data_IF_317418532951
#
_entry.id   IF_317418532951
#
_cell.length_a   1.000
_cell.length_b   1.000
_cell.length_c   1.000
_cell.angle_alpha   90.00
_cell.angle_beta   90.00
_cell.angle_gamma   90.00
#
_symmetry.space_group_name_H-M   'P 1'
#
loop_
_entity.id
_entity.type
_entity.pdbx_description
1 polymer ?
#
# COMPACT_ATOMS: atom_id res chain seq x y z
N UNK A 1 -20.22 11.81 14.84
CA UNK A 1 -20.20 13.12 14.55
C UNK A 1 -19.07 13.78 15.03
N UNK A 2 -17.90 13.97 13.75
CA UNK A 2 -16.41 14.55 14.07
C UNK A 2 -16.75 15.45 14.04
N UNK A 3 -16.76 16.90 15.26
CA UNK A 3 -16.75 18.46 15.37
C UNK A 3 -14.92 18.85 15.10
N UNK A 4 -14.18 19.57 13.82
CA UNK A 4 -13.05 19.56 13.99
C UNK A 4 -13.13 21.24 14.23
N UNK A 5 -12.60 21.44 15.92
CA UNK A 5 -12.45 22.70 16.08
C UNK A 5 -11.46 22.78 15.83
N UNK A 6 -10.92 24.16 15.70
CA UNK A 6 -9.81 24.98 15.26
C UNK A 6 -8.98 25.82 16.28
N UNK A 7 -8.09 25.95 16.60
CA UNK A 7 -7.53 27.11 17.65
C UNK A 7 -7.28 27.90 16.84
N UNK A 8 -7.15 29.24 18.14
CA UNK A 8 -6.95 30.20 17.94
C UNK A 8 -7.25 31.73 17.42
N UNK A 9 -6.73 31.32 15.99
CA UNK A 9 -7.64 32.71 14.36
C UNK A 9 -8.99 31.93 13.56
N UNK A 10 -8.64 30.65 13.91
CA UNK A 10 -9.35 29.89 12.92
C UNK A 10 -11.08 29.81 13.46
N UNK A 11 -11.54 30.70 14.04
CA UNK A 11 -13.18 30.63 14.29
C UNK A 11 -14.29 31.00 13.07
N UNK A 12 -13.81 30.78 12.17
CA UNK A 12 -14.45 31.40 10.68
C UNK A 12 -15.21 30.00 9.71
N UNK A 13 -14.84 28.71 9.83
CA UNK A 13 -14.82 27.35 9.74
C UNK A 13 -15.21 26.51 10.56
N UNK A 14 -16.53 26.08 10.37
CA UNK A 14 -16.32 24.65 11.04
C UNK A 14 -16.92 23.17 10.03
N UNK A 15 -15.95 22.38 10.42
CA UNK A 15 -16.23 21.40 8.97
C UNK A 15 -17.01 20.28 9.91
N UNK A 16 -18.24 20.17 9.46
CA UNK A 16 -18.99 18.58 9.84
C UNK A 16 -18.54 17.47 9.30
N UNK A 17 -18.30 16.71 9.81
CA UNK A 17 -18.40 14.92 8.96
C UNK A 17 -19.47 14.16 9.42
N UNK A 18 -20.59 14.10 8.69
CA UNK A 18 -21.52 12.93 9.06
C UNK A 18 -21.60 11.91 8.49
N UNK A 19 -21.84 10.48 8.94
CA UNK A 19 -22.33 9.36 8.03
C UNK A 19 -23.87 9.07 8.33
N UNK A 20 -24.33 9.20 7.20
CA UNK A 20 -26.04 8.51 6.96
C UNK A 20 -25.43 7.58 6.17
N UNK A 21 -26.17 6.79 6.60
CA UNK A 21 -26.82 5.66 6.68
C UNK A 21 -28.48 4.79 6.52
N UNK A 22 -28.41 4.56 5.13
CA UNK A 22 -29.95 4.24 4.70
C UNK A 22 -29.62 2.98 4.35
N UNK A 23 -30.39 1.77 4.32
CA UNK A 23 -30.62 0.44 3.47
C UNK A 23 -30.06 -0.11 2.75
N UNK A 24 -29.55 0.76 1.40
CA UNK A 24 -28.92 0.71 0.36
C UNK A 24 -27.64 1.81 0.46
N UNK A 25 -27.70 2.78 0.96
CA UNK A 25 -26.68 3.62 0.48
C UNK A 25 -25.72 4.40 1.66
N UNK A 26 -24.58 3.89 2.06
CA UNK A 26 -23.88 4.57 2.68
C UNK A 26 -22.71 5.73 2.26
N UNK A 27 -23.22 7.28 3.22
CA UNK A 27 -22.38 8.51 2.37
C UNK A 27 -22.29 8.62 3.97
N UNK A 28 -21.10 9.50 3.28
CA UNK A 28 -20.04 10.53 4.29
C UNK A 28 -20.20 11.68 3.62
N UNK A 29 -21.43 12.59 4.46
CA UNK A 29 -21.54 13.86 4.08
C UNK A 29 -20.34 14.76 4.94
N UNK A 30 -19.77 15.85 4.02
CA UNK A 30 -18.97 16.62 4.65
C UNK A 30 -19.84 18.04 4.28
N UNK A 31 -20.41 19.00 5.77
CA UNK A 31 -20.36 20.31 5.67
C UNK A 31 -20.02 21.09 6.15
N UNK A 32 -19.79 22.26 5.12
CA UNK A 32 -18.73 23.27 5.69
C UNK A 32 -19.48 24.27 5.88
N UNK A 33 -19.13 24.97 7.15
CA UNK A 33 -20.02 25.83 7.96
C UNK A 33 -19.20 27.40 8.03
N UNK A 34 -19.53 28.10 7.27
CA UNK A 34 -18.37 29.49 7.07
C UNK A 34 -18.21 29.95 5.58
N UNK A 35 -16.99 30.72 5.19
CA UNK A 35 -16.62 31.15 3.57
C UNK A 35 -16.10 29.89 2.86
N UNK A 36 -16.89 30.20 1.83
CA UNK A 36 -16.14 29.43 0.70
C UNK A 36 -14.76 29.25 0.48
N UNK A 37 -14.25 30.35 0.69
CA UNK A 37 -12.90 30.91 0.31
C UNK A 37 -11.73 29.84 0.45
N UNK A 38 -12.14 28.92 1.36
CA UNK A 38 -11.32 27.92 2.75
C UNK A 38 -11.14 26.68 1.47
N UNK A 39 -12.19 26.23 0.51
CA UNK A 39 -11.84 25.34 -0.72
C UNK A 39 -10.75 25.37 -1.75
N UNK A 40 -9.97 24.54 -1.49
CA UNK A 40 -9.38 23.86 -2.55
C UNK A 40 -9.26 23.63 -4.22
N UNK A 41 -9.36 24.47 -4.44
CA UNK A 41 -10.05 24.67 -6.15
C UNK A 41 -9.11 23.48 -6.91
N UNK A 42 -7.77 23.51 -6.48
CA UNK A 42 -6.91 23.06 -7.31
C UNK A 42 -7.07 21.49 -7.32
N UNK A 43 -7.12 20.78 -5.58
CA UNK A 43 -7.19 19.81 -5.00
C UNK A 43 -9.00 19.02 -5.29
N UNK A 44 -9.79 19.89 -5.30
CA UNK A 44 -11.02 19.47 -5.66
C UNK A 44 -11.00 19.26 -7.00
N UNK A 45 -10.81 20.06 -7.78
CA UNK A 45 -10.42 19.45 -9.48
C UNK A 45 -9.29 18.05 -10.00
N UNK A 46 -8.67 17.95 -9.14
CA UNK A 46 -7.70 16.94 -9.27
C UNK A 46 -8.83 15.40 -8.64
N UNK A 47 -9.43 15.71 -7.95
CA UNK A 47 -10.39 14.46 -6.91
C UNK A 47 -11.48 14.20 -8.02
N UNK A 48 -11.89 15.21 -8.67
CA UNK A 48 -12.92 15.57 -9.91
C UNK A 48 -12.89 14.50 -11.16
N UNK A 49 -11.32 14.61 -11.67
CA UNK A 49 -11.02 14.67 -12.93
C UNK A 49 -10.15 13.07 -13.11
N UNK A 50 -9.23 12.86 -11.76
CA UNK A 50 -8.74 11.73 -11.76
C UNK A 50 -8.97 10.42 -10.63
N UNK A 51 -8.91 9.21 -10.72
CA UNK A 51 -8.88 8.59 -10.49
C UNK A 51 -8.01 8.08 -9.78
N UNK A 52 -7.01 8.09 -8.36
CA UNK A 52 -6.39 7.82 -7.60
C UNK A 52 -6.59 6.43 -6.69
N UNK A 53 -5.83 5.76 -6.54
CA UNK A 53 -5.61 5.00 -5.81
C UNK A 53 -6.11 4.87 -4.30
N UNK A 54 -6.92 4.16 -4.36
CA UNK A 54 -7.42 4.52 -2.73
C UNK A 54 -8.45 5.55 -1.82
N UNK A 55 -8.43 6.27 -3.11
CA UNK A 55 -8.97 7.68 -3.00
C UNK A 55 -10.74 7.33 -3.17
N UNK A 56 -11.97 8.23 -2.55
CA UNK A 56 -13.01 7.88 -2.38
C UNK A 56 -13.66 9.70 -3.25
N UNK A 57 -13.72 9.80 -4.51
CA UNK A 57 -13.93 11.13 -4.86
C UNK A 57 -15.42 11.65 -4.33
N UNK A 58 -15.50 12.84 -4.21
CA UNK A 58 -16.38 13.91 -3.94
C UNK A 58 -17.18 13.61 -4.81
N UNK A 59 -18.65 13.64 -4.73
CA UNK A 59 -19.86 14.16 -5.27
C UNK A 59 -20.35 15.54 -5.04
N UNK A 60 -20.63 16.40 -5.97
CA UNK A 60 -21.39 18.12 -5.48
C UNK A 60 -22.65 17.70 -5.86
N UNK A 61 -23.17 18.61 -5.09
CA UNK A 61 -24.93 18.93 -5.45
C UNK A 61 -25.31 19.57 -7.05
N UNK A 62 -25.51 19.43 -7.50
CA UNK A 62 -26.05 20.12 -8.97
C UNK A 62 -26.04 21.18 -8.48
N UNK A 63 -25.60 22.74 -9.55
CA UNK A 63 -26.30 23.75 -9.42
C UNK A 63 -25.39 24.34 -8.30
N UNK A 64 -23.97 24.31 -8.09
CA UNK A 64 -23.60 24.55 -6.38
C UNK A 64 -21.90 25.61 -6.82
N UNK A 65 -22.09 26.92 -7.57
CA UNK A 65 -20.96 27.55 -7.77
C UNK A 65 -19.63 27.81 -6.25
N UNK A 66 -20.74 27.42 -5.20
CA UNK A 66 -19.73 27.40 -4.08
C UNK A 66 -19.99 26.10 -3.50
N UNK A 67 -19.76 24.97 -3.66
CA UNK A 67 -20.22 23.70 -2.91
C UNK A 67 -19.70 23.83 -1.16
N UNK A 68 -20.89 23.83 -0.50
CA UNK A 68 -21.31 23.92 0.84
C UNK A 68 -21.15 21.99 1.41
N UNK A 69 -21.68 21.47 0.74
CA UNK A 69 -21.34 20.02 0.97
C UNK A 69 -21.04 19.11 0.15
N UNK A 70 -19.97 18.62 0.52
CA UNK A 70 -19.31 17.06 -0.65
C UNK A 70 -20.44 15.89 0.48
N UNK A 71 -20.38 15.06 -0.82
CA UNK A 71 -20.40 13.76 -0.45
C UNK A 71 -19.80 12.77 -0.68
N UNK A 72 -19.56 11.74 -0.22
CA UNK A 72 -18.32 10.51 -0.43
C UNK A 72 -19.56 9.09 -0.31
N UNK A 73 -19.48 8.65 -1.74
CA UNK A 73 -20.12 7.31 -1.50
C UNK A 73 -19.34 6.37 -0.91
N UNK A 74 -19.68 5.31 0.15
CA UNK A 74 -18.80 4.17 0.52
C UNK A 74 -20.08 3.17 0.60
N UNK A 75 -20.88 3.12 0.13
CA UNK A 75 -21.58 1.93 -0.09
C UNK A 75 -21.14 0.55 -0.49
N UNK A 76 -21.84 -0.75 0.97
CA UNK A 76 -20.61 -1.59 0.24
C UNK A 76 -19.20 -1.66 1.14
N UNK A 77 -19.04 -0.41 2.07
CA UNK A 77 -18.02 -0.94 2.51
C UNK A 77 -18.02 -0.82 4.04
N UNK A 78 -16.92 -1.63 4.66
CA UNK A 78 -16.68 -1.75 6.12
C UNK A 78 -15.52 -0.18 6.55
N UNK A 79 -15.96 0.05 7.60
CA UNK A 79 -15.43 0.82 8.44
C UNK A 79 -13.70 0.36 9.15
N UNK A 80 -12.95 0.53 9.01
CA UNK A 80 -11.35 -0.01 9.05
C UNK A 80 -11.60 -0.24 10.68
N UNK A 81 -12.03 0.51 11.81
CA UNK A 81 -12.46 0.75 13.14
C UNK A 81 -13.19 -0.84 13.48
N UNK A 82 -14.05 -1.10 12.59
CA UNK A 82 -14.55 -2.62 12.52
C UNK A 82 -14.16 -3.82 12.63
N UNK A 83 -13.19 -3.65 11.40
CA UNK A 83 -12.17 -4.76 11.53
C UNK A 83 -11.20 -4.94 12.60
N UNK A 84 -10.49 -3.59 12.84
CA UNK A 84 -9.50 -3.85 13.65
C UNK A 84 -10.05 -4.18 14.91
N UNK A 85 -11.13 -4.37 15.59
CA UNK A 85 -11.77 -4.75 16.88
C UNK A 85 -11.60 -6.09 16.74
N UNK A 86 -11.96 -7.05 15.23
CA UNK A 86 -11.72 -8.29 15.27
C UNK A 86 -10.37 -9.08 15.54
N UNK A 87 -9.45 -7.97 15.22
CA UNK A 87 -7.83 -8.68 15.25
C UNK A 87 -7.83 -8.57 13.60
N UNK A 88 -5.86 -8.95 13.47
CA UNK A 88 -5.85 -9.05 12.08
C UNK A 88 -5.01 -9.57 11.96
N UNK A 89 -4.39 -10.51 10.58
CA UNK A 89 -3.44 -11.46 11.23
C UNK A 89 -2.90 -10.60 10.49
N UNK A 90 -0.84 -10.96 10.38
CA UNK A 90 0.23 -10.42 9.90
C UNK A 90 -0.11 -9.66 8.21
N UNK A 91 -0.24 -10.67 7.56
CA UNK A 91 -0.41 -10.17 6.20
C UNK A 91 -1.36 -9.18 6.21
N UNK A 92 -2.48 -9.29 6.75
CA UNK A 92 -3.35 -8.25 6.14
C UNK A 92 -3.01 -7.01 7.07
N UNK A 93 -2.18 -6.91 8.24
CA UNK A 93 -1.69 -5.77 8.44
C UNK A 93 -0.95 -5.01 7.44
N UNK A 94 0.36 -6.30 6.48
CA UNK A 94 0.94 -5.73 5.64
C UNK A 94 0.73 -5.03 4.48
N UNK A 95 -0.67 -5.64 4.30
CA UNK A 95 -1.34 -5.13 3.08
C UNK A 95 -1.93 -4.03 3.10
N UNK A 96 -2.74 -4.07 4.37
CA UNK A 96 -2.94 -2.33 4.56
C UNK A 96 -1.97 -1.38 4.92
N UNK A 97 -0.79 -1.78 5.10
CA UNK A 97 0.02 -0.40 5.48
C UNK A 97 0.59 -0.54 4.26
N UNK A 98 0.59 -1.21 2.75
CA UNK A 98 1.03 -0.93 1.72
C UNK A 98 0.09 -0.05 0.93
N UNK A 99 -1.18 -0.64 0.95
CA UNK A 99 -2.35 0.06 0.43
C UNK A 99 -2.56 1.90 0.95
N UNK A 100 -2.17 1.75 2.36
CA UNK A 100 -2.04 3.07 2.70
C UNK A 100 -0.76 4.42 2.11
N UNK A 101 0.47 3.29 2.37
CA UNK A 101 1.36 3.76 0.97
C UNK A 101 1.47 4.19 0.15
N UNK A 102 0.55 3.42 -1.02
CA UNK A 102 0.53 3.65 -2.40
C UNK A 102 -0.75 4.96 -2.84
N UNK A 103 -1.42 4.68 -1.74
CA UNK A 103 -2.81 5.98 -1.43
C UNK A 103 -1.95 7.01 -1.31
N UNK A 104 -1.17 7.44 -0.47
CA UNK A 104 -0.87 8.23 0.02
C UNK A 104 0.08 9.07 -1.04
N UNK A 105 1.36 7.81 -1.27
CA UNK A 105 2.30 8.61 -2.71
C UNK A 105 1.79 9.21 -4.16
N UNK A 106 0.70 8.40 -4.59
CA UNK A 106 -0.38 8.76 -5.66
C UNK A 106 -0.56 9.83 -5.27
N UNK A 107 -1.30 10.12 -4.22
CA UNK A 107 -2.17 11.33 -4.15
C UNK A 107 -1.04 12.58 -3.96
N UNK A 108 0.12 12.17 -3.52
CA UNK A 108 0.95 13.41 -3.23
C UNK A 108 1.46 13.59 -4.56
N UNK A 109 1.90 12.83 -5.81
CA UNK A 109 2.05 13.17 -6.57
C UNK A 109 1.18 14.25 -7.85
N UNK A 110 0.25 14.02 -7.56
CA UNK A 110 -1.07 14.84 -7.85
C UNK A 110 -0.93 16.12 -7.11
N UNK A 111 0.01 16.44 -6.04
CA UNK A 111 -0.08 17.96 -5.19
C UNK A 111 -1.30 17.50 -3.78
N UNK A 112 -1.74 16.65 -3.76
CA UNK A 112 -2.09 16.67 -2.57
C UNK A 112 -1.71 16.19 -1.51
N UNK A 113 -2.23 17.17 -0.33
CA UNK A 113 -1.78 17.72 0.79
C UNK A 113 -1.69 16.69 2.15
N UNK A 114 -1.14 15.98 2.68
CA UNK A 114 -1.40 15.07 4.00
C UNK A 114 -2.29 15.76 5.46
N UNK A 115 -2.60 16.74 5.16
CA UNK A 115 -2.64 17.74 6.21
C UNK A 115 -4.34 17.38 6.11
N UNK A 116 -4.94 17.01 4.63
CA UNK A 116 -6.37 17.41 4.39
C UNK A 116 -6.55 15.76 4.61
N UNK A 117 -6.02 14.51 4.51
CA UNK A 117 -6.95 13.04 4.75
C UNK A 117 -7.14 13.35 6.12
N UNK A 118 -8.51 12.53 6.00
CA UNK A 118 -9.12 11.97 7.22
C UNK A 118 -8.37 10.75 8.01
N UNK A 119 -7.34 10.55 8.47
CA UNK A 119 -6.63 9.44 8.92
C UNK A 119 -7.14 8.97 10.48
N UNK A 120 -8.67 8.58 10.33
CA UNK A 120 -9.12 8.00 11.57
C UNK A 120 -9.73 6.74 11.28
N UNK A 121 -9.25 5.85 11.39
CA UNK A 121 -10.43 3.96 11.71
C UNK A 121 -11.61 4.38 11.51
N UNK A 122 -12.48 4.89 11.86
CA UNK A 122 -13.84 5.32 11.75
C UNK A 122 -13.83 6.30 10.29
N UNK A 123 -13.38 6.87 9.84
CA UNK A 123 -13.08 7.15 8.78
C UNK A 123 -13.07 6.96 7.61
N UNK A 124 -11.59 5.48 7.82
CA UNK A 124 -11.58 5.06 6.16
C UNK A 124 -11.97 3.88 6.55
N UNK A 125 -12.37 3.55 5.17
CA UNK A 125 -13.15 2.76 4.73
C UNK A 125 -12.44 1.58 3.93
N UNK A 126 -13.31 0.18 3.92
CA UNK A 126 -12.35 -1.39 3.61
C UNK A 126 -13.22 -2.00 2.34
N UNK A 127 -12.90 -2.12 1.52
CA UNK A 127 -14.26 -3.14 0.44
C UNK A 127 -14.12 -4.29 1.26
N UNK A 128 -16.05 -5.08 0.88
CA UNK A 128 -15.78 -5.96 1.65
C UNK A 128 -15.81 -6.62 0.35
N UNK A 129 -14.51 -7.62 0.20
CA UNK A 129 -14.65 -8.91 -0.77
C UNK A 129 -15.62 -9.96 -1.04
N UNK A 130 -16.47 -10.32 0.41
CA UNK A 130 -18.01 -11.49 0.40
C UNK A 130 -18.58 -10.91 -0.85
N UNK A 131 -18.48 -9.91 -1.87
CA UNK A 131 -19.82 -9.50 -2.82
C UNK A 131 -19.48 -9.77 -3.75
N UNK A 132 -18.34 -10.53 -4.57
CA UNK A 132 -17.95 -10.59 -6.23
C UNK A 132 -18.14 -12.17 -6.25
N UNK A 133 -18.99 -12.98 -6.75
CA UNK A 133 -18.90 -14.01 -7.40
C UNK A 133 -19.56 -14.86 -6.72
N UNK A 134 -20.79 -14.71 -6.31
CA UNK A 134 -21.56 -16.23 -6.79
C UNK A 134 -22.66 -16.23 -7.72
N UNK A 135 -22.68 -16.21 -9.10
CA UNK A 135 -23.32 -16.67 -10.06
C UNK A 135 -23.32 -18.15 -9.95
N UNK A 136 -24.42 -18.85 -9.87
CA UNK A 136 -24.31 -20.04 -10.03
C UNK A 136 -23.73 -21.51 -10.11
N UNK A 137 -24.14 -22.16 -8.26
CA UNK A 137 -24.06 -23.44 -8.96
C UNK A 137 -25.17 -23.97 -7.68
N UNK A 138 -26.47 -24.07 -7.26
CA UNK A 138 -26.75 -25.29 -6.20
C UNK A 138 -26.03 -26.62 -6.53
N UNK A 139 -25.81 -27.17 -5.67
CA UNK A 139 -25.88 -28.92 -4.99
C UNK A 139 -25.48 -28.82 -3.94
N UNK A 140 -25.76 -29.29 -2.96
CA UNK A 140 -25.37 -30.44 -1.91
C UNK A 140 -24.59 -29.80 -0.63
N UNK A 141 -25.50 -30.35 0.46
CA UNK A 141 -25.35 -29.80 2.19
C UNK A 141 -24.32 -30.25 2.27
N UNK A 142 -23.93 -30.18 3.80
CA UNK A 142 -23.75 -30.40 5.30
C UNK A 142 -22.16 -30.12 5.50
N UNK A 143 -21.55 -29.44 6.37
CA UNK A 143 -20.96 -29.46 7.48
C UNK A 143 -20.64 -28.62 7.87
N UNK A 144 -21.54 -28.04 9.79
CA UNK A 144 -21.40 -27.33 10.32
C UNK A 144 -20.00 -27.60 11.34
N UNK A 145 -19.52 -26.54 11.75
CA UNK A 145 -18.28 -26.36 12.54
C UNK A 145 -16.85 -25.58 11.56
N UNK A 146 -16.70 -24.30 10.97
CA UNK A 146 -15.65 -23.43 12.13
C UNK A 146 -15.69 -22.28 11.88
N UNK A 147 -16.28 -21.39 12.96
CA UNK A 147 -16.67 -19.80 13.00
C UNK A 147 -15.31 -19.35 13.31
N UNK A 148 -14.54 -19.64 12.03
CA UNK A 148 -13.53 -18.13 11.98
C UNK A 148 -13.58 -17.82 10.86
N UNK A 149 -14.50 -16.51 10.93
CA UNK A 149 -14.69 -15.25 10.34
C UNK A 149 -13.28 -14.44 9.96
N UNK A 150 -12.39 -15.03 8.93
CA UNK A 150 -11.09 -14.61 9.13
C UNK A 150 -11.59 -13.74 7.90
N UNK A 151 -11.03 -12.44 8.27
CA UNK A 151 -11.41 -11.05 6.72
C UNK A 151 -10.88 -11.60 6.03
N UNK A 152 -11.36 -11.24 5.14
CA UNK A 152 -10.92 -11.50 3.53
C UNK A 152 -9.46 -10.74 3.31
N UNK A 153 -8.35 -12.04 2.73
CA UNK A 153 -7.21 -11.57 2.82
C UNK A 153 -7.09 -10.51 1.71
N UNK A 154 -6.78 -9.36 1.22
CA UNK A 154 -6.71 -7.67 0.10
C UNK A 154 -8.37 -6.81 0.50
N UNK A 155 -8.61 -6.69 1.58
CA UNK A 155 -9.69 -5.53 1.64
C UNK A 155 -8.78 -4.17 1.12
N UNK A 156 -8.84 -3.44 0.08
CA UNK A 156 -8.35 -2.22 -0.44
C UNK A 156 -8.90 -1.47 0.52
N UNK A 157 -7.85 -0.24 1.00
CA UNK A 157 -8.21 0.70 1.54
C UNK A 157 -9.10 1.96 1.00
N UNK A 158 -9.87 3.05 1.58
CA UNK A 158 -10.80 3.45 1.02
C UNK A 158 -10.55 4.85 1.78
N UNK A 159 -9.73 5.95 1.39
CA UNK A 159 -9.48 7.23 2.50
C UNK A 159 -10.48 8.17 1.93
N UNK A 160 -10.93 9.06 2.73
CA UNK A 160 -11.48 10.43 2.32
C UNK A 160 -10.55 11.48 2.34
N UNK A 161 -10.56 12.29 1.19
CA UNK A 161 -9.52 13.85 1.40
C UNK A 161 -11.05 15.05 1.45
N UNK A 162 -9.84 15.96 2.09
CA UNK A 162 -10.83 17.13 2.42
C UNK A 162 -10.43 18.01 1.68
N UNK A 163 -10.93 18.69 0.56
CA UNK A 163 -10.28 19.80 -0.57
C UNK A 163 -10.33 20.89 0.34
N UNK A 164 -9.63 21.32 1.22
CA UNK A 164 -9.47 22.69 2.11
C UNK A 164 -8.01 23.06 2.35
N UNK A 165 -8.11 24.47 2.14
CA UNK A 165 -6.43 25.51 2.25
C UNK A 165 -6.24 25.26 3.43
N UNK A 166 -7.09 25.34 4.73
CA UNK A 166 -6.83 25.64 6.10
C UNK A 166 -6.90 24.53 6.95
N UNK A 167 -7.03 23.27 6.66
CA UNK A 167 -7.18 22.67 7.86
C UNK A 167 -5.76 22.37 8.13
N UNK A 168 -5.36 22.29 9.81
CA UNK A 168 -4.14 21.48 10.48
C UNK A 168 -4.69 20.13 10.73
N UNK A 169 -5.15 19.72 10.51
CA UNK A 169 -5.07 17.97 10.51
C UNK A 169 -3.32 17.88 11.29
N UNK A 170 -3.37 17.57 12.55
CA UNK A 170 -2.22 17.06 13.10
C UNK A 170 -1.13 15.98 12.29
N UNK A 171 -0.64 16.32 10.99
CA UNK A 171 -0.20 15.49 10.64
C UNK A 171 1.00 14.41 10.96
N UNK A 172 0.96 14.32 12.01
CA UNK A 172 2.32 13.90 13.39
C UNK A 172 0.79 13.04 14.08
N UNK A 173 -0.15 13.40 13.89
CA UNK A 173 -0.92 11.86 13.99
C UNK A 173 -0.73 10.85 13.38
N UNK A 174 -0.03 9.81 14.26
CA UNK A 174 0.14 8.65 13.52
C UNK A 174 -0.42 7.47 14.49
N UNK A 175 -2.46 7.89 14.74
CA UNK A 175 -3.13 7.11 15.62
C UNK A 175 -3.76 6.00 14.66
N UNK A 176 -3.78 6.02 13.52
CA UNK A 176 -4.34 4.96 12.37
C UNK A 176 -3.59 4.15 12.95
N UNK A 177 -1.70 4.26 12.53
CA UNK A 177 -1.16 3.52 12.41
C UNK A 177 -0.61 2.61 13.55
N UNK A 178 -0.78 3.20 14.67
CA UNK A 178 -1.06 2.82 16.27
C UNK A 178 -1.83 1.75 16.35
N UNK A 179 -3.35 2.01 15.76
CA UNK A 179 -4.29 1.15 16.43
C UNK A 179 -4.06 -0.08 14.99
N UNK A 180 -3.63 0.08 13.67
CA UNK A 180 -3.39 -1.15 12.94
C UNK A 180 -2.59 -2.12 13.69
N UNK A 181 -1.03 -1.34 13.94
CA UNK A 181 -0.06 -2.22 14.86
C UNK A 181 -0.70 -2.83 16.09
N UNK A 182 -1.14 -2.03 16.97
CA UNK A 182 -2.22 -3.01 18.17
C UNK A 182 -3.55 -3.50 18.41
N UNK A 183 -3.64 -4.06 16.72
CA UNK A 183 -4.98 -5.05 16.14
C UNK A 183 -4.03 -6.40 15.83
N UNK A 184 -3.14 -6.19 15.50
CA UNK A 184 -2.49 -7.62 14.96
C UNK A 184 -2.34 -8.79 15.52
N UNK A 185 -2.50 -9.14 15.27
CA UNK A 185 -2.25 -11.25 16.13
C UNK A 185 -1.17 -12.08 15.45
N UNK A 186 -0.21 -12.26 15.64
CA UNK A 186 0.49 -12.69 15.78
C UNK A 186 0.14 -14.67 15.22
N UNK A 187 0.45 -15.58 14.50
CA UNK A 187 0.23 -16.54 14.08
C UNK A 187 1.26 -17.60 14.34
N UNK A 188 2.89 -17.30 14.61
CA UNK A 188 3.63 -18.02 14.87
C UNK A 188 4.96 -16.91 15.20
N UNK A 189 6.24 -17.74 15.55
CA UNK A 189 7.24 -16.85 16.29
C UNK A 189 7.89 -16.09 15.22
N UNK A 190 7.86 -16.27 14.02
CA UNK A 190 8.12 -15.06 12.87
C UNK A 190 7.53 -14.28 12.66
N UNK A 191 6.22 -14.38 12.52
CA UNK A 191 5.13 -13.03 12.87
C UNK A 191 5.50 -12.39 14.08
N UNK A 192 5.32 -12.46 14.58
CA UNK A 192 5.88 -11.90 16.65
C UNK A 192 7.39 -11.14 16.46
N UNK A 193 8.14 -11.99 15.69
CA UNK A 193 9.34 -10.98 15.44
C UNK A 193 9.36 -10.17 14.34
N UNK A 194 8.15 -10.37 13.75
CA UNK A 194 8.36 -9.35 12.28
C UNK A 194 7.66 -8.18 13.02
N UNK A 195 6.35 -8.32 13.80
CA UNK A 195 5.84 -7.44 14.49
C UNK A 195 7.02 -6.48 15.50
N UNK A 196 7.93 -6.82 16.41
CA UNK A 196 8.95 -6.50 17.14
C UNK A 196 9.36 -5.65 15.93
N UNK A 197 9.82 -5.68 15.11
CA UNK A 197 10.70 -4.85 14.45
C UNK A 197 9.83 -3.92 13.98
N UNK A 198 8.93 -4.02 13.74
CA UNK A 198 7.42 -3.36 12.83
C UNK A 198 7.83 -2.27 14.03
N UNK A 199 6.77 -2.33 15.17
CA UNK A 199 6.74 -1.55 16.26
C UNK A 199 8.15 -1.22 16.73
N UNK A 200 9.06 -1.79 16.18
CA UNK A 200 10.28 -0.40 17.11
C UNK A 200 10.74 0.54 15.96
N UNK A 201 10.70 -0.08 14.68
CA UNK A 201 10.92 0.69 14.15
C UNK A 201 9.58 2.13 13.64
N UNK A 202 8.16 2.20 13.82
CA UNK A 202 7.32 2.84 14.39
C UNK A 202 7.48 3.64 15.47
N UNK A 203 8.10 3.05 16.51
CA UNK A 203 8.48 4.01 17.55
C UNK A 203 9.64 4.73 17.23
N UNK A 204 10.59 4.73 16.83
CA UNK A 204 11.90 5.61 15.98
C UNK A 204 11.16 6.41 15.36
N UNK A 205 10.25 6.23 14.56
CA UNK A 205 10.09 7.77 13.52
C UNK A 205 8.96 8.56 14.34
N UNK A 206 8.06 7.99 15.21
CA UNK A 206 7.42 9.20 15.90
C UNK A 206 8.36 10.07 16.61
N UNK A 207 9.27 9.32 17.44
CA UNK A 207 10.56 9.91 17.97
C UNK A 207 11.34 11.16 17.36
N UNK A 208 11.55 10.92 16.70
CA UNK A 208 12.30 12.07 15.51
C UNK A 208 11.02 13.07 14.80
N UNK A 209 9.71 12.62 15.03
CA UNK A 209 8.66 13.17 14.66
C UNK A 209 8.70 13.44 13.52
N UNK A 210 8.24 12.36 13.31
CA UNK A 210 7.83 12.09 11.57
C UNK A 210 6.61 12.23 11.24
N UNK A 211 6.03 12.80 10.26
CA UNK A 211 4.58 12.74 9.51
C UNK A 211 4.45 11.71 9.02
N UNK A 212 2.88 11.43 8.89
CA UNK A 212 2.17 10.04 8.57
C UNK A 212 2.51 9.33 7.32
N UNK A 213 3.02 10.53 6.62
CA UNK A 213 3.29 10.20 4.90
C UNK A 213 4.96 8.94 5.67
N UNK A 214 5.94 9.58 6.15
CA UNK A 214 7.26 9.39 6.73
C UNK A 214 7.03 8.47 7.44
N UNK A 215 6.17 8.30 8.14
CA UNK A 215 5.97 7.00 8.94
C UNK A 215 5.68 5.88 7.98
N UNK A 216 4.42 5.89 7.67
CA UNK A 216 4.11 4.63 6.86
C UNK A 216 5.16 4.41 5.79
N UNK A 217 5.74 5.47 4.92
CA UNK A 217 7.23 4.70 4.17
C UNK A 217 7.82 3.85 4.80
N UNK A 218 8.35 3.93 6.06
CA UNK A 218 9.19 4.01 6.53
C UNK A 218 8.97 2.18 7.18
N UNK A 219 8.14 1.85 7.44
CA UNK A 219 7.01 0.99 7.75
C UNK A 219 6.73 -0.20 6.90
N UNK A 220 6.68 0.38 5.24
CA UNK A 220 6.67 -0.48 3.67
C UNK A 220 7.72 -0.90 3.65
N UNK A 221 8.60 -0.10 3.93
CA UNK A 221 9.96 -1.13 3.84
C UNK A 221 9.58 -2.43 4.47
N UNK A 222 9.86 -2.87 5.19
CA UNK A 222 9.36 -3.76 5.93
C UNK A 222 8.98 -4.75 5.34
N UNK A 223 7.33 -3.91 5.00
CA UNK A 223 6.19 -4.99 4.72
C UNK A 223 7.02 -5.92 3.24
N UNK A 224 7.98 -4.69 2.38
CA UNK A 224 8.15 -5.42 1.14
C UNK A 224 9.53 -6.60 1.44
N UNK A 225 10.45 -5.98 2.87
CA UNK A 225 10.72 -7.12 2.65
C UNK A 225 10.38 -8.56 3.45
N UNK A 226 9.34 -8.30 3.91
CA UNK A 226 8.55 -9.59 4.20
C UNK A 226 8.29 -10.30 3.32
N UNK A 227 7.55 -9.52 2.19
CA UNK A 227 6.93 -10.26 1.31
C UNK A 227 8.24 -11.09 0.24
N UNK A 228 9.47 -10.77 0.51
CA UNK A 228 10.41 -11.20 -0.69
C UNK A 228 11.08 -12.16 0.21
N UNK A 229 11.11 -12.31 1.52
CA UNK A 229 11.62 -13.21 2.15
C UNK A 229 10.25 -14.57 2.31
N UNK A 230 9.25 -13.92 2.33
CA UNK A 230 8.25 -15.07 2.54
C UNK A 230 8.07 -15.53 0.71
N UNK A 231 9.20 -15.48 -0.24
CA UNK A 231 8.79 -15.74 -1.41
C UNK A 231 7.90 -15.37 -2.24
N UNK A 232 7.62 -14.43 -2.27
CA UNK A 232 6.01 -13.77 -3.07
C UNK A 232 6.56 -12.92 -4.19
N UNK A 233 7.90 -13.07 -4.34
CA UNK A 233 8.30 -12.42 -5.55
C UNK A 233 9.19 -13.42 -6.45
N UNK A 234 9.62 -13.14 -7.73
CA UNK A 234 10.96 -13.78 -8.53
C UNK A 234 11.02 -13.43 -9.49
N UNK A 235 11.75 -14.29 -10.49
CA UNK A 235 12.16 -13.83 -11.58
C UNK A 235 11.68 -14.97 -12.63
N UNK A 236 10.90 -14.14 -13.64
CA UNK A 236 10.23 -15.13 -14.86
C UNK A 236 11.26 -15.49 -16.05
N UNK A 237 11.14 -16.04 -15.71
CA UNK A 237 12.86 -16.89 -17.30
C UNK A 237 11.48 -16.60 -18.51
N UNK A 238 11.58 -15.66 -19.81
CA UNK A 238 10.55 -16.14 -20.45
C UNK A 238 10.69 -17.01 -21.53
N UNK A 239 12.21 -17.23 -21.74
CA UNK A 239 13.06 -17.91 -22.80
C UNK A 239 12.37 -19.36 -22.49
N UNK A 240 12.45 -19.78 -21.41
CA UNK A 240 12.58 -21.15 -20.45
C UNK A 240 10.90 -21.24 -19.89
N UNK A 241 10.03 -20.26 -19.90
CA UNK A 241 8.72 -20.13 -19.19
C UNK A 241 8.95 -21.28 -17.77
N UNK A 242 9.91 -20.67 -16.89
CA UNK A 242 10.44 -20.60 -15.55
C UNK A 242 10.68 -19.73 -14.97
N UNK A 243 9.97 -20.30 -13.45
CA UNK A 243 9.80 -19.17 -12.69
C UNK A 243 10.57 -19.58 -11.13
N UNK A 244 11.45 -18.36 -11.10
CA UNK A 244 12.71 -18.63 -9.99
C UNK A 244 12.29 -17.47 -9.01
N UNK A 245 11.90 -18.40 -7.69
CA UNK A 245 11.82 -17.76 -6.64
C UNK A 245 12.82 -17.36 -6.20
N UNK A 246 12.79 -15.48 -5.46
CA UNK A 246 13.55 -15.08 -4.33
C UNK A 246 13.50 -15.00 -3.13
N UNK A 247 13.97 -15.86 -2.42
CA UNK A 247 13.74 -15.97 -1.06
C UNK A 247 14.69 -15.91 -0.02
N UNK A 248 15.57 -15.37 -0.65
CA UNK A 248 17.12 -15.63 0.10
C UNK A 248 18.07 -14.40 -0.30
N UNK A 249 18.54 -13.62 0.07
CA UNK A 249 19.20 -12.17 -0.46
C UNK A 249 20.71 -12.34 0.84
N UNK A 250 21.96 -11.90 -0.09
CA UNK A 250 22.09 -11.60 -1.50
C UNK A 250 21.54 -13.02 -1.92
N UNK A 251 21.25 -12.56 -3.45
CA UNK A 251 20.43 -13.59 -4.60
C UNK A 251 21.45 -13.66 -6.01
N UNK A 252 22.42 -14.58 -5.80
CA UNK A 252 23.89 -14.11 -7.05
C UNK A 252 23.32 -15.19 -7.82
N UNK A 253 23.58 -14.22 -9.18
CA UNK A 253 23.44 -15.20 -10.44
C UNK A 253 24.74 -14.94 -11.72
N UNK A 254 24.87 -16.32 -11.90
CA UNK A 254 25.82 -16.45 -12.51
C UNK A 254 26.25 -18.08 -13.31
N UNK A 255 27.47 -18.25 -14.09
CA UNK A 255 27.44 -19.41 -14.77
C UNK A 255 28.03 -20.65 -13.62
N UNK A 256 28.27 -19.89 -12.55
CA UNK A 256 29.73 -21.23 -11.84
C UNK A 256 28.11 -21.50 -10.90
N UNK A 257 28.33 -23.39 -10.99
CA UNK A 257 27.48 -23.44 -9.77
C UNK A 257 27.31 -22.98 -8.13
N UNK A 258 27.84 -22.50 -7.45
CA UNK A 258 27.93 -21.74 -6.29
C UNK A 258 26.75 -20.54 -6.54
N UNK A 259 26.10 -20.09 -7.35
CA UNK A 259 25.27 -18.95 -7.75
C UNK A 259 23.83 -19.73 -7.09
N UNK A 260 22.70 -18.93 -6.05
CA UNK A 260 21.72 -19.42 -6.53
C UNK A 260 20.86 -19.53 -7.49
N UNK A 261 21.06 -19.02 -8.66
CA UNK A 261 20.81 -18.85 -10.31
C UNK A 261 22.03 -19.39 -11.09
N UNK A 262 22.04 -20.38 -10.91
CA UNK A 262 23.62 -21.54 -11.51
C UNK A 262 22.68 -21.43 -13.58
N UNK A 263 23.38 -20.67 -14.05
CA UNK A 263 22.94 -20.33 -15.43
C UNK A 263 24.41 -21.18 -16.68
N UNK A 264 24.85 -22.41 -16.11
CA UNK A 264 25.85 -23.44 -16.39
C UNK A 264 25.74 -23.26 -18.40
N UNK A 265 24.45 -23.06 -18.56
CA UNK A 265 24.83 -23.50 -20.27
C UNK A 265 24.76 -22.28 -20.94
N UNK A 266 24.80 -20.80 -20.53
CA UNK A 266 24.57 -19.66 -20.95
C UNK A 266 25.98 -18.85 -21.34
N UNK A 267 26.46 -19.44 -21.95
CA UNK A 267 27.99 -18.77 -22.70
C UNK A 267 28.05 -17.35 -22.36
N UNK A 268 26.80 -16.10 -22.44
CA UNK A 268 26.99 -15.08 -22.46
C UNK A 268 26.90 -14.58 -20.95
N UNK A 269 26.72 -15.50 -20.00
CA UNK A 269 26.92 -15.14 -18.38
C UNK A 269 28.10 -15.58 -18.21
N UNK A 270 28.60 -14.44 -16.96
CA UNK A 270 29.91 -14.72 -16.91
C UNK A 270 29.77 -15.21 -15.58
N UNK A 271 31.37 -16.10 -14.79
CA UNK A 271 30.74 -16.92 -13.62
C UNK A 271 29.81 -16.60 -12.10
N UNK A 272 30.56 -15.36 -11.87
CA UNK A 272 29.28 -14.50 -11.41
C UNK A 272 29.02 -13.23 -12.22
N UNK A 273 27.79 -12.95 -12.45
CA UNK A 273 27.74 -11.89 -12.92
C UNK A 273 26.81 -10.76 -12.65
N UNK A 274 25.51 -10.97 -11.94
CA UNK A 274 24.74 -10.07 -11.15
C UNK A 274 24.56 -10.73 -9.55
N UNK A 275 24.03 -9.97 -8.90
CA UNK A 275 23.43 -10.39 -7.66
C UNK A 275 22.25 -9.57 -7.45
N UNK A 276 21.16 -9.45 -6.91
CA UNK A 276 20.51 -9.26 -5.91
C UNK A 276 20.58 -8.85 -4.28
N UNK A 277 20.09 -7.49 -4.38
CA UNK A 277 20.39 -7.58 -2.54
C UNK A 277 18.98 -7.06 -2.46
N UNK A 278 18.01 -6.64 -1.11
CA UNK A 278 17.46 -5.49 -0.45
C UNK A 278 17.93 -4.78 0.57
N UNK A 279 17.75 -3.68 -0.15
CA UNK A 279 18.58 -2.44 0.60
C UNK A 279 16.75 -1.74 1.10
N UNK A 280 17.03 -1.21 2.18
CA UNK A 280 15.57 -0.05 2.22
C UNK A 280 14.10 -0.96 2.05
N UNK A 281 14.24 -2.47 2.18
CA UNK A 281 12.87 -2.57 1.64
C UNK A 281 13.00 -2.97 0.09
N UNK A 282 13.65 -1.79 -0.58
CA UNK A 282 14.02 -2.37 -2.50
C UNK A 282 14.72 -3.12 -2.75
N UNK A 283 14.55 -3.86 -3.96
CA UNK A 283 15.39 -4.81 -4.17
C UNK A 283 15.72 -3.82 -5.18
N UNK A 284 17.02 -4.29 -5.28
CA UNK A 284 18.17 -3.66 -6.26
C UNK A 284 19.08 -4.83 -7.02
N UNK A 285 19.76 -4.64 -8.13
CA UNK A 285 20.49 -5.36 -9.12
C UNK A 285 22.35 -4.81 -8.67
N UNK A 286 23.43 -5.08 -8.45
CA UNK A 286 24.39 -4.98 -8.82
C UNK A 286 25.34 -5.83 -9.63
N UNK A 287 25.83 -5.03 -10.80
CA UNK A 287 26.86 -6.46 -11.66
C UNK A 287 28.04 -6.58 -10.84
N UNK A 288 28.58 -7.89 -10.76
CA UNK A 288 29.59 -8.61 -10.29
C UNK A 288 30.72 -7.92 -11.43
N UNK A 289 31.18 -7.11 -11.96
CA UNK A 289 31.98 -7.21 -13.13
C UNK A 289 31.72 -8.00 -14.52
N UNK A 290 30.53 -7.99 -14.57
CA UNK A 290 30.01 -9.09 -16.15
C UNK A 290 30.96 -8.71 -17.29
N UNK A 291 31.33 -9.38 -17.92
CA UNK A 291 32.15 -9.59 -19.17
C UNK A 291 30.63 -9.01 -20.68
N UNK A 292 29.32 -9.32 -20.03
CA UNK A 292 28.85 -8.87 -21.58
C UNK A 292 27.78 -7.72 -20.93
N UNK A 293 27.97 -7.42 -19.36
CA UNK A 293 26.77 -6.49 -18.73
C UNK A 293 25.74 -7.23 -18.03
N UNK A 294 25.44 -6.15 -17.10
CA UNK A 294 23.83 -6.11 -16.47
C UNK A 294 22.98 -4.86 -17.24
N UNK A 295 22.02 -5.62 -17.42
CA UNK A 295 20.84 -4.60 -17.59
C UNK A 295 19.53 -4.64 -16.89
N UNK A 296 19.22 -3.64 -16.38
CA UNK A 296 17.43 -3.14 -16.38
C UNK A 296 16.58 -2.50 -16.92
N UNK A 297 15.98 -3.12 -17.66
CA UNK A 297 15.54 -2.82 -19.08
C UNK A 297 16.39 -2.53 -20.10
N UNK A 298 16.84 -1.29 -20.52
CA UNK A 298 17.76 -0.78 -21.43
C UNK A 298 18.88 -0.14 -20.88
N UNK A 299 18.93 0.06 -19.55
CA UNK A 299 19.97 0.88 -18.75
C UNK A 299 20.89 -0.49 -17.77
N UNK A 300 22.11 0.03 -18.26
CA UNK A 300 23.52 -0.27 -17.95
C UNK A 300 23.06 -0.13 -16.71
N UNK A 301 23.96 -1.41 -15.95
CA UNK A 301 24.00 -1.69 -14.37
C UNK A 301 25.78 -1.12 -14.47
N UNK A 302 25.84 -0.24 -13.64
CA UNK A 302 27.92 0.29 -13.09
C UNK A 302 28.04 -0.78 -12.00
N UNK A 303 28.63 -1.35 -12.47
CA UNK A 303 29.53 -2.66 -11.13
C UNK A 303 30.01 -2.09 -10.10
N UNK A 304 30.04 -0.48 -9.89
CA UNK A 304 29.91 0.36 -8.23
C UNK A 304 28.33 0.57 -7.91
N UNK A 305 27.63 0.57 -8.71
CA UNK A 305 26.18 1.37 -8.21
C UNK A 305 24.89 -0.19 -8.09
N UNK A 306 24.43 0.27 -7.21
CA UNK A 306 22.70 -0.46 -7.26
C UNK A 306 21.84 0.33 -7.77
N UNK A 307 21.40 -0.83 -8.70
CA UNK A 307 20.49 0.09 -9.49
C UNK A 307 19.01 -0.58 -9.08
N UNK A 308 17.74 0.20 -8.22
CA UNK A 308 16.75 -0.13 -8.27
C UNK A 308 15.84 -0.88 -9.24
N UNK A 309 15.26 -2.28 -8.43
CA UNK A 309 14.74 -3.18 -9.42
C UNK A 309 13.08 -3.35 -8.86
N UNK A 310 12.18 -3.12 -10.14
CA UNK A 310 10.73 -3.06 -9.69
C UNK A 310 10.02 -4.03 -10.36
N UNK A 311 8.77 -4.24 -9.72
CA UNK A 311 7.98 -5.40 -10.39
C UNK A 311 8.03 -4.96 -11.89
N UNK A 312 7.76 -5.71 -12.91
CA UNK A 312 7.35 -5.45 -14.54
C UNK A 312 8.16 -5.40 -15.02
N UNK A 313 9.97 -4.82 -14.21
CA UNK A 313 10.85 -4.70 -14.96
C UNK A 313 11.84 -5.89 -15.13
N UNK A 314 12.80 -5.90 -16.54
CA UNK A 314 13.10 -6.68 -16.98
C UNK A 314 15.18 -6.50 -16.70
N UNK A 315 15.29 -7.50 -16.29
CA UNK A 315 16.83 -8.11 -15.68
C UNK A 315 17.39 -8.93 -16.92
N UNK A 316 18.50 -8.06 -17.62
CA UNK A 316 19.17 -8.91 -18.67
C UNK A 316 20.49 -9.11 -18.52
N UNK A 317 20.88 -10.51 -18.77
CA UNK A 317 22.30 -10.62 -18.00
C UNK A 317 22.60 -11.42 -19.52
N UNK A 318 23.90 -10.67 -19.61
CA UNK A 318 24.28 -10.61 -21.12
C UNK A 318 23.07 -10.96 -22.26
N UNK A 319 22.49 -12.07 -22.92
CA UNK A 319 21.49 -12.53 -24.02
C UNK A 319 19.95 -13.13 -22.76
N UNK A 320 20.47 -13.66 -21.53
CA UNK A 320 19.86 -13.82 -20.70
C UNK A 320 18.42 -13.18 -20.21
N UNK A 321 17.02 -12.95 -19.93
CA UNK A 321 16.14 -11.98 -19.86
C UNK A 321 15.59 -12.66 -18.88
N UNK A 322 14.92 -11.50 -17.75
CA UNK A 322 14.28 -12.12 -16.91
C UNK A 322 13.13 -10.94 -16.40
N UNK A 323 12.28 -11.44 -16.09
CA UNK A 323 10.88 -10.51 -15.31
C UNK A 323 10.82 -10.87 -13.61
N UNK A 324 10.78 -9.58 -13.26
CA UNK A 324 10.49 -9.11 -11.70
C UNK A 324 9.21 -9.45 -11.78
N UNK A 325 8.59 -10.02 -11.06
CA UNK A 325 7.07 -10.94 -11.28
C UNK A 325 6.58 -11.40 -9.74
N UNK A 326 5.70 -10.91 -9.46
CA UNK A 326 4.91 -11.50 -8.05
C UNK A 326 4.60 -12.56 -8.12
N UNK A 327 4.67 -13.47 -7.36
CA UNK A 327 4.15 -15.27 -7.76
C UNK A 327 2.13 -14.73 -7.56
N UNK A 328 1.73 -15.14 -8.15
CA UNK A 328 -0.34 -15.39 -8.08
C UNK A 328 -0.16 -16.14 -7.41
N UNK A 329 -0.30 -16.45 -6.37
CA UNK A 329 -0.95 -17.67 -5.23
C UNK A 329 -2.29 -17.75 -5.84
N UNK A 330 -2.14 -18.59 -7.25
CA UNK A 330 -3.20 -19.51 -7.73
C UNK A 330 -2.78 -20.96 -7.73
N UNK A 331 -2.38 -21.86 -6.85
CA UNK A 331 -2.62 -22.95 -6.70
C UNK A 331 -3.58 -23.57 -5.84
#
# INVERSE_FOLDING_TARGET
MLALKNTSWRKELTVKLQGLRNSEHQVVSLQLEGKTKYIDRSALQVLLSQKIHGLVAPSLLPNCDNPKLFRYDVSGKKQLSELLKCGIGVDNAVFLLQELYECLAEAYSFGLRAECFVLRPEWIFVDDSSSEGSTSNESDASSEDDASSGCSANAHINLIYLPLTCLDFDVHDVGVLKQILSSVVASNGEDEAFLLRVQHAFEQACENGSNVYDSVSSLNKFCMQREYFAGKYGLFWEERNYFIVLNEFPFCIGRASYNNLCLSECVSVSREHAKLILEDGFLKVIDCNSLNGTFVNDFKVSASDAIDFKEGQILRLGSESFILQKTNNSL
#
